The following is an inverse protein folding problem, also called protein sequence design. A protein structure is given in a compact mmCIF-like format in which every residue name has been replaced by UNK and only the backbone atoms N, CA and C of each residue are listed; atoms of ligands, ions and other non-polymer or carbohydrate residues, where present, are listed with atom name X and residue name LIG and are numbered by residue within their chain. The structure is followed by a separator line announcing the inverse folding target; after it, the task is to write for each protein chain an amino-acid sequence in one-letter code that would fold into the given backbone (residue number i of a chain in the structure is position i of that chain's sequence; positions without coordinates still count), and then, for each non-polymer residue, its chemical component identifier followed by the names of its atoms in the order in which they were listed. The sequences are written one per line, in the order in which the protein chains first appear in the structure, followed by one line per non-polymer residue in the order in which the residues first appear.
data_IF_494183534349
#
_entry.id   IF_494183534349
#
_cell.length_a   1.000
_cell.length_b   1.000
_cell.length_c   1.000
_cell.angle_alpha   90.00
_cell.angle_beta   90.00
_cell.angle_gamma   90.00
#
_symmetry.space_group_name_H-M   'P 1'
#
loop_
_entity.id
_entity.type
_entity.pdbx_description
1 polymer ?
#
# COMPACT_ATOMS: atom_id res chain seq x y z
N UNK A 1 -26.95 -10.13 4.12
CA UNK A 1 -25.53 -8.95 3.91
C UNK A 1 -26.69 -8.04 2.75
N UNK A 2 -26.90 -7.08 3.18
CA UNK A 2 -27.55 -6.32 2.46
C UNK A 2 -26.24 -5.47 0.97
N UNK A 3 -26.77 -5.93 0.38
CA UNK A 3 -26.11 -5.14 -0.97
C UNK A 3 -25.95 -3.34 -1.14
N UNK A 4 -24.39 -3.03 -0.24
CA UNK A 4 -24.59 -1.92 -0.39
C UNK A 4 -24.03 -1.44 -2.14
N UNK A 5 -24.60 -1.90 -3.04
CA UNK A 5 -24.07 -1.04 -4.78
C UNK A 5 -25.40 -0.01 -4.96
N UNK A 6 -25.72 0.48 -4.66
CA UNK A 6 -25.74 1.45 -4.98
C UNK A 6 -24.96 2.13 -6.01
N UNK A 7 -25.07 1.91 -7.34
CA UNK A 7 -24.33 2.35 -8.45
C UNK A 7 -24.77 3.85 -8.92
N UNK A 8 -24.16 5.12 -7.98
CA UNK A 8 -24.18 6.13 -8.86
C UNK A 8 -23.46 6.35 -9.71
N UNK A 9 -23.74 6.34 -11.18
CA UNK A 9 -23.38 5.97 -12.66
C UNK A 9 -22.39 7.18 -12.49
N UNK A 10 -21.22 7.33 -14.05
CA UNK A 10 -20.06 7.80 -14.16
C UNK A 10 -20.36 9.32 -14.04
N UNK A 11 -19.37 9.92 -13.88
CA UNK A 11 -19.71 11.40 -13.88
C UNK A 11 -20.56 12.36 -14.99
N UNK A 12 -21.60 12.73 -15.44
CA UNK A 12 -22.01 13.43 -16.42
C UNK A 12 -20.59 14.01 -17.46
N UNK A 13 -20.68 13.98 -18.29
CA UNK A 13 -19.77 14.44 -19.41
C UNK A 13 -19.83 15.88 -19.32
N UNK A 14 -18.15 16.65 -19.08
CA UNK A 14 -18.44 18.09 -19.00
C UNK A 14 -18.57 18.30 -17.86
N UNK A 15 -18.65 17.50 -16.72
CA UNK A 15 -19.01 18.11 -15.43
C UNK A 15 -17.42 18.40 -14.71
N UNK A 16 -17.19 19.56 -13.58
CA UNK A 16 -15.92 19.84 -13.31
C UNK A 16 -16.05 19.89 -11.55
N UNK A 17 -15.17 18.90 -10.89
CA UNK A 17 -15.55 19.23 -9.55
C UNK A 17 -14.14 20.23 -9.49
N UNK A 18 -14.16 20.84 -7.63
CA UNK A 18 -13.17 21.60 -7.16
C UNK A 18 -13.15 21.26 -5.74
N UNK A 19 -11.96 20.72 -5.37
CA UNK A 19 -11.43 20.55 -4.53
C UNK A 19 -10.13 20.97 -3.94
N UNK A 20 -9.69 20.89 -2.48
CA UNK A 20 -8.48 21.57 -2.79
C UNK A 20 -7.47 20.29 -2.57
N UNK A 21 -7.63 18.97 -2.62
CA UNK A 21 -7.08 17.44 -3.01
C UNK A 21 -8.09 16.40 -3.66
N UNK A 22 -7.33 15.99 -4.60
CA UNK A 22 -7.65 14.75 -5.32
C UNK A 22 -6.65 13.75 -5.50
N UNK A 23 -7.18 12.62 -4.47
CA UNK A 23 -6.68 11.53 -4.48
C UNK A 23 -6.80 10.83 -5.79
N UNK A 24 -6.17 10.09 -6.32
CA UNK A 24 -6.53 8.68 -7.37
C UNK A 24 -6.27 7.75 -7.02
N UNK A 25 -7.14 6.67 -6.49
CA UNK A 25 -7.08 5.37 -6.10
C UNK A 25 -8.28 5.39 -5.02
N UNK A 26 -8.83 4.55 -4.67
CA UNK A 26 -9.78 4.34 -3.60
C UNK A 26 -9.15 3.23 -2.31
N UNK A 27 -8.18 2.47 -2.58
CA UNK A 27 -7.61 1.59 -1.76
C UNK A 27 -7.09 1.97 -0.21
N UNK A 28 -6.40 1.44 0.40
CA UNK A 28 -5.90 1.59 1.53
C UNK A 28 -6.00 3.27 1.76
N UNK A 29 -4.63 2.65 1.13
CA UNK A 29 -3.18 3.95 1.52
C UNK A 29 -4.92 5.39 0.79
N UNK A 30 -5.08 5.42 -0.32
CA UNK A 30 -5.74 6.26 -0.60
C UNK A 30 -6.73 6.99 0.07
N UNK A 31 -7.57 6.17 0.53
CA UNK A 31 -8.44 6.78 1.61
C UNK A 31 -7.70 7.18 2.52
N UNK A 32 -6.62 6.25 3.28
CA UNK A 32 -5.88 6.62 4.41
C UNK A 32 -5.70 8.27 4.19
N UNK A 33 -4.75 8.68 3.19
CA UNK A 33 -4.75 9.96 2.86
C UNK A 33 -5.98 10.74 2.67
N UNK A 34 -7.04 10.67 2.27
CA UNK A 34 -7.97 11.59 2.22
C UNK A 34 -8.56 11.61 3.52
N UNK A 35 -8.77 10.65 4.45
CA UNK A 35 -8.84 11.09 6.13
C UNK A 35 -8.10 12.15 6.39
N UNK A 36 -6.75 11.65 6.10
CA UNK A 36 -5.98 12.84 6.83
C UNK A 36 -5.49 14.26 6.41
N UNK A 37 -5.94 14.35 5.45
CA UNK A 37 -6.34 15.38 4.44
C UNK A 37 -7.52 15.86 4.94
N UNK A 38 -8.50 15.57 4.89
CA UNK A 38 -9.86 16.51 5.68
C UNK A 38 -9.87 16.68 6.79
N UNK A 39 -9.22 15.60 8.22
CA UNK A 39 -8.67 16.16 9.31
C UNK A 39 -8.13 17.55 9.87
N UNK A 40 -7.52 17.53 8.36
CA UNK A 40 -6.17 19.12 8.30
C UNK A 40 -7.27 20.19 7.53
N UNK A 41 -8.88 20.17 7.48
CA UNK A 41 -9.57 20.80 7.25
C UNK A 41 -9.45 21.03 5.50
N UNK A 42 -8.67 20.20 4.90
CA UNK A 42 -9.32 20.63 3.13
C UNK A 42 -10.17 19.49 2.98
N UNK A 43 -11.21 19.98 2.03
CA UNK A 43 -11.89 19.46 1.16
C UNK A 43 -11.23 18.39 -0.21
N UNK A 44 -11.52 17.45 0.16
CA UNK A 44 -10.89 15.98 -0.49
C UNK A 44 -12.00 15.27 -1.54
N UNK A 45 -11.38 15.21 -2.60
CA UNK A 45 -12.27 13.58 -3.21
C UNK A 45 -11.56 12.67 -3.92
N UNK A 46 -11.86 11.63 -3.53
CA UNK A 46 -11.23 10.00 -4.24
C UNK A 46 -12.01 9.32 -5.41
N UNK A 47 -11.20 9.47 -6.01
CA UNK A 47 -11.32 8.94 -7.30
C UNK A 47 -10.99 7.81 -8.12
N UNK A 48 -11.93 7.08 -7.79
CA UNK A 48 -12.10 5.52 -7.94
C UNK A 48 -13.23 4.65 -8.88
N UNK A 49 -13.72 3.83 -9.50
CA UNK A 49 -14.47 3.37 -10.31
C UNK A 49 -14.77 1.98 -9.33
N UNK A 50 -14.06 1.24 -8.84
CA UNK A 50 -14.16 0.47 -7.77
C UNK A 50 -13.49 -0.01 -6.36
N UNK A 51 -13.63 1.41 -5.53
CA UNK A 51 -12.57 1.88 -4.49
C UNK A 51 -12.64 0.17 -3.46
N UNK A 52 -11.33 -0.11 -3.30
CA UNK A 52 -11.28 -0.91 -2.08
C UNK A 52 -11.04 -2.41 -2.78
N UNK A 53 -11.23 -2.55 -4.37
CA UNK A 53 -11.20 -4.24 -4.91
C UNK A 53 -10.30 -4.63 -5.43
N UNK A 54 -9.21 -3.95 -5.28
CA UNK A 54 -7.75 -3.73 -5.30
C UNK A 54 -6.86 -4.96 -4.16
N UNK A 55 -5.94 -4.63 -4.51
CA UNK A 55 -4.62 -4.83 -3.50
C UNK A 55 -5.23 -4.85 -1.86
N UNK A 56 -5.97 -3.72 -1.41
CA UNK A 56 -6.38 -3.77 -0.38
C UNK A 56 -7.42 -4.97 -0.03
N UNK A 57 -8.42 -5.38 -0.67
CA UNK A 57 -9.47 -6.62 -0.48
C UNK A 57 -8.55 -7.64 -0.50
N UNK A 58 -7.95 -8.47 -1.10
CA UNK A 58 -7.02 -9.71 -0.71
C UNK A 58 -6.05 -9.39 0.44
N UNK A 59 -5.58 -8.23 0.79
CA UNK A 59 -4.90 -8.18 2.02
C UNK A 59 -5.14 -8.86 3.02
N UNK A 60 -3.86 -9.82 4.03
CA UNK A 60 -4.43 -10.30 5.02
C UNK A 60 -4.68 -9.34 6.12
N UNK A 61 -3.46 -8.30 6.55
CA UNK A 61 -3.83 -7.03 7.16
C UNK A 61 -3.00 -7.20 8.58
N UNK A 62 -2.10 -8.18 8.04
CA UNK A 62 -0.63 -8.31 9.03
C UNK A 62 -0.10 -7.06 9.28
N UNK A 63 0.51 -6.21 10.45
CA UNK A 63 0.81 -5.07 10.72
C UNK A 63 2.20 -5.60 11.13
N UNK A 64 3.29 -6.28 10.37
CA UNK A 64 4.31 -7.00 11.02
C UNK A 64 5.62 -6.16 10.78
N UNK A 65 6.18 -5.45 11.14
CA UNK A 65 7.36 -4.69 11.03
C UNK A 65 8.28 -5.50 11.19
N UNK A 66 8.21 -6.26 12.33
CA UNK A 66 9.31 -7.17 13.14
C UNK A 66 9.62 -8.55 11.84
N UNK A 67 8.21 -9.21 12.35
CA UNK A 67 8.83 -10.94 11.24
C UNK A 67 8.72 -10.25 9.64
N UNK A 68 8.20 -9.18 9.15
CA UNK A 68 8.49 -8.81 7.82
C UNK A 68 9.74 -8.47 7.55
N UNK A 69 10.61 -8.29 8.25
CA UNK A 69 11.97 -7.64 8.16
C UNK A 69 12.63 -8.31 7.12
N UNK A 70 13.36 -7.60 5.94
CA UNK A 70 14.43 -8.84 5.05
C UNK A 70 15.36 -8.34 4.94
N UNK A 71 16.20 -8.57 4.93
CA UNK A 71 18.08 -8.39 4.50
C UNK A 71 18.10 -6.98 2.98
N UNK A 72 18.49 -5.83 3.22
CA UNK A 72 18.89 -4.91 2.11
C UNK A 72 17.58 -4.12 2.16
N UNK A 73 16.36 -4.05 3.15
CA UNK A 73 15.37 -3.08 3.21
C UNK A 73 15.26 -2.84 4.54
N UNK A 74 16.74 -2.13 5.11
CA UNK A 74 16.65 -0.87 6.57
C UNK A 74 16.25 -0.02 6.38
N UNK A 75 16.29 0.87 5.35
CA UNK A 75 15.32 1.82 5.90
C UNK A 75 14.08 1.75 5.44
N UNK A 76 13.41 1.12 4.74
CA UNK A 76 12.30 0.54 5.09
C UNK A 76 11.53 -0.33 6.27
N UNK A 77 12.36 -0.23 6.94
CA UNK A 77 12.13 -0.57 8.52
C UNK A 77 11.43 0.98 9.47
N UNK A 78 12.69 1.31 9.46
CA UNK A 78 12.24 2.72 9.79
C UNK A 78 11.26 3.05 9.48
N UNK A 79 10.37 3.43 8.20
CA UNK A 79 8.73 3.28 8.20
C UNK A 79 8.21 2.51 8.22
N UNK A 80 8.46 1.41 8.31
CA UNK A 80 7.56 0.09 9.14
C UNK A 80 7.38 -0.04 10.82
N UNK A 81 8.73 0.38 11.06
CA UNK A 81 8.50 1.41 12.91
C UNK A 81 7.74 2.71 12.94
N UNK A 82 7.84 3.23 12.46
CA UNK A 82 7.01 4.78 12.63
C UNK A 82 5.41 4.50 12.26
N UNK A 83 5.04 4.04 11.39
CA UNK A 83 3.59 3.13 10.65
C UNK A 83 3.38 2.35 11.83
N UNK A 84 3.54 1.62 12.51
CA UNK A 84 3.78 0.64 13.73
C UNK A 84 3.12 1.88 14.70
N UNK A 85 4.12 2.46 15.51
CA UNK A 85 3.70 3.08 16.17
C UNK A 85 2.63 4.44 16.05
N UNK A 86 2.21 4.58 14.89
CA UNK A 86 0.91 5.20 14.42
C UNK A 86 0.03 4.34 14.35
N UNK A 87 -0.16 3.34 14.43
CA UNK A 87 -1.34 2.78 14.67
C UNK A 87 -2.57 2.42 15.36
N UNK A 88 -1.83 2.60 16.64
CA UNK A 88 -3.39 2.30 17.99
C UNK A 88 -3.88 3.55 18.02
N UNK A 89 -2.88 4.86 17.87
CA UNK A 89 -4.27 6.03 17.43
C UNK A 89 -4.95 6.51 16.59
N UNK A 90 -4.16 6.08 15.16
CA UNK A 90 -4.76 5.92 13.72
C UNK A 90 -6.04 5.14 14.14
N UNK A 91 -6.55 3.59 14.73
CA UNK A 91 -7.34 2.90 14.60
C UNK A 91 -8.66 3.28 15.44
N UNK A 92 -8.15 3.61 16.53
CA UNK A 92 -8.69 4.94 17.97
C UNK A 92 -9.50 6.20 17.38
N UNK A 93 -8.67 6.96 16.80
CA UNK A 93 -9.50 8.06 15.66
C UNK A 93 -10.55 7.51 15.20
N UNK A 94 -10.15 6.73 14.19
CA UNK A 94 -11.04 5.75 13.10
C UNK A 94 -12.31 5.58 13.96
N UNK A 95 -12.43 4.60 14.78
CA UNK A 95 -13.26 4.28 15.47
C UNK A 95 -14.28 5.27 15.97
N UNK A 96 -13.85 5.91 17.18
CA UNK A 96 -14.52 7.01 17.01
C UNK A 96 -15.08 7.91 15.94
N UNK A 97 -14.26 8.27 15.29
CA UNK A 97 -15.03 8.83 14.04
C UNK A 97 -16.22 8.45 13.07
N UNK A 98 -15.98 6.73 13.13
CA UNK A 98 -16.71 5.92 12.43
C UNK A 98 -18.12 5.61 12.87
N UNK A 99 -18.11 5.79 14.33
CA UNK A 99 -18.50 4.58 15.02
C UNK A 99 -18.82 3.45 15.09
N UNK A 100 -17.35 2.57 14.53
CA UNK A 100 -17.36 1.39 13.94
C UNK A 100 -16.10 0.91 13.97
N UNK A 101 -15.91 -0.39 14.35
CA UNK A 101 -14.53 -0.99 14.91
C UNK A 101 -14.11 -1.21 13.57
N UNK A 102 -12.82 -0.71 13.07
CA UNK A 102 -11.99 -1.09 12.01
C UNK A 102 -11.08 -2.46 11.93
N UNK A 103 -11.40 -3.31 13.10
CA UNK A 103 -10.72 -4.55 13.04
C UNK A 103 -9.47 -4.62 13.12
N UNK A 104 -8.91 -3.48 14.22
CA UNK A 104 -7.47 -3.54 15.02
C UNK A 104 -7.69 -4.55 16.04
N UNK A 105 -6.46 -5.82 15.66
CA UNK A 105 -6.14 -6.27 16.82
C UNK A 105 -4.99 -6.30 17.28
N UNK A 106 -4.29 -6.41 18.67
CA UNK A 106 -3.00 -5.88 19.57
C UNK A 106 -2.78 -7.27 19.65
N UNK A 107 -2.85 -8.69 19.24
CA UNK A 107 -2.53 -10.02 19.22
C UNK A 107 -0.73 -10.38 18.72
N UNK A 108 -0.27 -10.78 19.46
CA UNK A 108 1.04 -10.68 18.88
C UNK A 108 0.82 -11.59 17.52
N UNK A 109 2.15 -11.97 16.82
CA UNK A 109 2.51 -12.75 15.81
C UNK A 109 3.02 -13.77 16.73
N UNK A 110 2.70 -15.52 16.30
CA UNK A 110 3.89 -16.15 16.07
C UNK A 110 4.49 -16.88 15.28
N UNK A 111 6.33 -16.66 15.25
CA UNK A 111 6.69 -17.46 13.90
C UNK A 111 6.60 -18.67 14.13
N UNK A 112 6.32 -19.46 13.38
CA UNK A 112 7.01 -21.14 13.44
C UNK A 112 7.28 -21.75 12.77
N UNK A 113 8.38 -22.77 12.91
CA UNK A 113 9.42 -23.48 11.99
C UNK A 113 9.08 -24.52 11.88
N UNK A 114 8.26 -25.09 11.10
CA UNK A 114 7.95 -26.61 10.62
C UNK A 114 8.75 -27.84 11.19
N UNK A 115 10.07 -27.83 10.68
CA UNK A 115 11.74 -28.70 10.50
C UNK A 115 12.69 -27.78 10.96
N UNK A 116 13.84 -28.56 10.73
CA UNK A 116 14.92 -28.44 11.66
C UNK A 116 15.69 -27.00 10.64
N UNK A 117 15.41 -27.14 9.26
CA UNK A 117 15.83 -26.55 8.53
C UNK A 117 15.08 -24.92 8.43
N UNK A 118 13.91 -24.92 8.87
CA UNK A 118 12.83 -23.60 9.00
C UNK A 118 13.06 -22.70 10.22
N UNK A 119 13.39 -24.06 11.27
CA UNK A 119 13.85 -23.16 12.69
C UNK A 119 15.25 -22.41 12.38
N UNK A 120 16.23 -23.38 11.32
CA UNK A 120 17.59 -22.23 11.40
C UNK A 120 17.04 -21.25 11.19
N UNK A 121 16.21 -21.08 9.84
CA UNK A 121 16.14 -19.88 8.86
C UNK A 121 15.26 -18.50 9.69
N UNK A 122 14.46 -19.10 10.75
CA UNK A 122 14.01 -18.04 11.95
C UNK A 122 14.44 -17.64 12.29
N UNK A 123 15.85 -18.76 13.22
CA UNK A 123 16.54 -17.93 14.12
C UNK A 123 17.69 -17.30 13.66
N UNK A 124 18.29 -17.43 12.22
CA UNK A 124 18.62 -16.67 11.78
C UNK A 124 18.42 -14.76 11.44
N UNK A 125 17.24 -15.08 11.06
CA UNK A 125 16.18 -14.15 11.04
C UNK A 125 16.29 -13.12 12.19
N UNK A 126 16.14 -14.30 13.56
CA UNK A 126 16.00 -13.14 14.98
C UNK A 126 17.22 -12.89 14.98
N UNK A 127 18.30 -13.20 14.75
CA UNK A 127 19.85 -12.72 14.96
C UNK A 127 19.46 -10.72 14.44
N UNK A 128 18.99 -11.46 12.92
CA UNK A 128 18.88 -10.00 12.74
C UNK A 128 17.92 -8.86 13.22
N UNK A 129 16.53 -9.46 13.32
CA UNK A 129 16.02 -8.56 14.17
C UNK A 129 16.52 -7.87 15.60
N UNK A 130 16.85 -8.82 15.92
CA UNK A 130 17.48 -8.58 17.65
C UNK A 130 18.99 -7.91 17.34
N UNK A 131 20.18 -7.60 16.11
CA UNK A 131 20.91 -6.52 15.61
C UNK A 131 20.38 -5.07 15.40
N UNK A 132 19.19 -5.04 14.85
CA UNK A 132 18.14 -4.32 14.92
C UNK A 132 17.27 -3.87 15.98
N UNK A 133 17.54 -3.95 17.28
CA UNK A 133 16.66 -3.55 18.58
C UNK A 133 15.52 -4.15 18.28
N UNK A 134 15.25 -5.16 17.77
CA UNK A 134 13.60 -5.69 17.51
C UNK A 134 13.83 -6.38 18.85
N UNK A 135 12.27 -6.91 19.49
CA UNK A 135 12.07 -7.59 20.37
C UNK A 135 11.48 -9.23 19.69
N UNK A 136 11.97 -10.24 19.70
CA UNK A 136 11.72 -11.53 19.70
C UNK A 136 12.32 -12.25 20.56
N UNK A 137 11.15 -13.16 20.91
CA UNK A 137 11.34 -14.21 22.41
C UNK A 137 11.20 -15.51 21.85
N UNK A 138 12.09 -16.32 22.02
CA UNK A 138 11.72 -17.85 21.71
C UNK A 138 10.98 -18.41 22.86
N UNK A 139 9.82 -19.37 22.26
CA UNK A 139 9.36 -19.99 23.38
C UNK A 139 9.49 -21.48 23.19
N UNK A 140 9.24 -22.34 24.32
CA UNK A 140 9.38 -23.89 24.38
C UNK A 140 7.87 -24.20 23.49
N UNK A 141 7.96 -25.35 22.58
CA UNK A 141 6.75 -26.09 21.86
C UNK A 141 5.93 -25.48 22.71
N UNK A 142 5.83 -26.45 24.29
CA UNK A 142 5.09 -26.38 24.98
C UNK A 142 4.36 -25.09 25.49
N UNK A 143 5.11 -24.12 25.32
CA UNK A 143 4.24 -22.51 25.91
C UNK A 143 3.98 -22.30 24.87
N UNK A 144 4.61 -22.36 23.20
CA UNK A 144 3.93 -22.01 22.03
C UNK A 144 2.14 -22.80 22.50
N UNK A 145 2.18 -23.60 22.15
CA UNK A 145 1.20 -25.05 22.11
C UNK A 145 -0.07 -24.50 23.56
N UNK A 146 0.28 -23.93 24.85
CA UNK A 146 -0.34 -23.65 25.95
C UNK A 146 -0.92 -22.66 25.15
N UNK A 147 -0.66 -21.54 24.43
CA UNK A 147 -1.21 -20.26 24.08
C UNK A 147 -2.54 -20.82 22.55
N UNK A 148 -1.69 -21.87 22.14
CA UNK A 148 -2.55 -21.44 20.27
C UNK A 148 -2.62 -23.06 20.69
N UNK A 149 -3.38 -23.59 21.10
CA UNK A 149 -3.90 -25.04 21.03
C UNK A 149 -4.30 -26.20 20.41
N UNK A 150 -4.13 -25.43 18.95
CA UNK A 150 -4.24 -26.20 18.39
C UNK A 150 -3.14 -26.09 16.98
N UNK A 151 -1.82 -25.54 17.12
CA UNK A 151 -0.96 -25.85 17.17
C UNK A 151 -0.25 -27.21 16.61
N UNK A 152 0.07 -27.86 15.75
CA UNK A 152 0.77 -28.95 15.49
C UNK A 152 1.67 -29.62 16.96
N UNK A 153 2.09 -30.67 17.26
CA UNK A 153 3.24 -30.79 18.30
C UNK A 153 4.26 -31.04 17.33
N UNK A 154 4.54 -31.19 16.42
CA UNK A 154 5.44 -31.78 15.44
C UNK A 154 6.38 -30.30 15.33
N UNK A 155 5.69 -29.54 14.94
CA UNK A 155 6.38 -28.25 14.60
C UNK A 155 8.26 -28.19 15.46
N UNK A 156 8.88 -27.32 14.92
CA UNK A 156 10.13 -27.50 15.22
C UNK A 156 11.38 -26.32 16.14
N UNK A 157 10.29 -25.02 16.00
CA UNK A 157 10.16 -23.82 16.44
C UNK A 157 9.19 -23.00 16.94
N UNK A 158 9.36 -22.12 17.63
CA UNK A 158 7.91 -20.62 17.90
C UNK A 158 8.79 -19.81 18.41
N UNK A 159 8.50 -18.37 17.79
CA UNK A 159 9.35 -17.45 18.40
C UNK A 159 7.54 -16.46 18.61
N UNK A 160 8.05 -15.06 19.55
CA UNK A 160 6.62 -14.48 19.90
C UNK A 160 7.41 -13.45 19.74
N UNK A 161 6.74 -12.63 18.65
CA UNK A 161 6.88 -11.24 18.50
C UNK A 161 5.34 -10.42 18.43
N UNK A 162 5.99 -9.90 20.16
CA UNK A 162 4.67 -8.83 20.76
C UNK A 162 4.38 -7.61 19.87
N UNK A 163 5.08 -7.21 18.78
CA UNK A 163 5.04 -5.74 18.26
C UNK A 163 4.10 -6.21 16.87
N UNK A 164 4.18 -7.01 16.49
CA UNK A 164 3.59 -7.46 15.24
C UNK A 164 1.89 -7.74 15.50
N UNK A 165 1.44 -6.65 14.87
CA UNK A 165 -0.21 -6.65 14.69
C UNK A 165 -1.07 -6.82 13.88
N UNK A 166 -2.69 -6.54 14.05
CA UNK A 166 -3.05 -7.12 12.80
C UNK A 166 -4.74 -6.21 12.59
N UNK A 167 -4.97 -5.79 11.52
CA UNK A 167 -6.10 -5.05 11.41
C UNK A 167 -7.16 -5.86 10.01
N UNK A 168 -8.51 -6.02 10.26
CA UNK A 168 -9.01 -6.12 9.30
C UNK A 168 -9.14 -5.31 7.84
N UNK A 169 -8.55 -5.24 6.97
CA UNK A 169 -8.34 -4.19 5.94
C UNK A 169 -9.71 -4.11 4.79
N UNK A 170 -10.32 -5.04 5.39
CA UNK A 170 -12.02 -4.84 4.45
C UNK A 170 -12.71 -3.75 5.40
N UNK A 171 -12.81 -4.26 7.11
CA UNK A 171 -12.95 -3.06 7.97
C UNK A 171 -12.30 -1.65 7.86
N UNK A 172 -10.99 -1.68 7.77
CA UNK A 172 -10.63 -0.52 7.75
C UNK A 172 -11.01 0.35 6.31
N UNK A 173 -11.12 -0.09 5.53
CA UNK A 173 -11.49 0.79 4.07
C UNK A 173 -12.89 1.03 4.38
N UNK A 174 -13.96 0.34 5.03
CA UNK A 174 -15.01 0.55 5.24
C UNK A 174 -15.72 1.44 6.27
N UNK A 175 -14.44 1.46 7.34
CA UNK A 175 -14.75 2.88 8.31
C UNK A 175 -13.83 3.95 7.80
N UNK A 176 -12.87 3.90 7.14
CA UNK A 176 -12.59 5.46 6.41
C UNK A 176 -13.37 5.58 5.24
N UNK A 177 -14.48 5.00 4.78
CA UNK A 177 -15.49 5.50 3.31
C UNK A 177 -16.32 6.22 4.14
N UNK A 178 -17.15 5.67 5.35
CA UNK A 178 -17.81 6.14 6.11
C UNK A 178 -17.44 7.15 7.03
N UNK A 179 -16.73 7.36 7.12
CA UNK A 179 -15.87 8.69 7.49
C UNK A 179 -16.04 9.61 7.16
N UNK A 180 -15.32 9.31 5.34
CA UNK A 180 -15.29 10.57 4.66
C UNK A 180 -16.39 10.84 4.24
N UNK A 181 -17.76 10.22 3.85
CA UNK A 181 -19.11 10.21 3.58
C UNK A 181 -20.15 10.75 5.05
N UNK A 182 -19.71 10.44 6.04
CA UNK A 182 -20.12 11.21 7.01
C UNK A 182 -19.38 12.79 7.33
N UNK A 183 -18.56 12.68 7.82
CA UNK A 183 -17.88 14.23 7.39
C UNK A 183 -18.41 15.60 6.31
N UNK A 184 -18.81 14.89 5.14
CA UNK A 184 -18.87 15.49 4.07
C UNK A 184 -21.00 16.32 4.14
N UNK A 185 -21.67 15.03 5.16
CA UNK A 185 -22.90 15.82 5.52
C UNK A 185 -23.07 16.01 6.69
N UNK A 186 -22.07 15.93 7.98
CA UNK A 186 -22.47 17.06 9.19
C UNK A 186 -21.75 18.20 9.40
N UNK A 187 -20.39 18.68 8.17
CA UNK A 187 -19.96 19.69 8.48
C UNK A 187 -20.08 20.36 7.31
N UNK A 188 -20.94 20.54 6.12
CA UNK A 188 -21.16 20.81 4.89
C UNK A 188 -20.43 21.28 4.50
N UNK A 189 -18.70 20.29 4.30
CA UNK A 189 -18.01 19.87 3.59
C UNK A 189 -17.64 19.22 2.54
N UNK A 190 -18.81 18.92 1.83
CA UNK A 190 -19.13 17.70 0.87
C UNK A 190 -18.59 18.41 -0.24
N UNK A 191 -18.26 18.28 -1.19
CA UNK A 191 -17.41 18.99 -2.38
C UNK A 191 -18.79 18.76 -3.26
N UNK A 192 -18.99 19.36 -3.99
CA UNK A 192 -20.06 19.69 -4.79
C UNK A 192 -20.08 18.56 -5.98
N UNK A 193 -20.83 18.21 -6.42
CA UNK A 193 -20.40 16.83 -7.82
C UNK A 193 -20.16 15.83 -7.51
N UNK A 194 -19.58 15.40 -6.19
CA UNK A 194 -19.10 14.26 -5.83
C UNK A 194 -20.50 13.44 -5.37
N UNK A 195 -20.18 12.13 -5.39
CA UNK A 195 -20.66 11.18 -4.63
C UNK A 195 -20.70 11.31 -2.71
N UNK A 196 -21.68 11.20 -2.14
CA UNK A 196 -21.71 11.33 -0.89
C UNK A 196 -20.73 12.26 -0.21
N UNK A 197 -20.44 13.01 -1.16
CA UNK A 197 -19.50 14.15 -0.62
C UNK A 197 -18.15 14.49 -0.97
N UNK A 198 -17.77 12.91 -1.50
CA UNK A 198 -16.10 12.83 -1.28
C UNK A 198 -15.84 12.02 -2.64
N UNK A 199 -16.87 10.91 -2.85
CA UNK A 199 -16.43 9.95 -4.15
C UNK A 199 -16.75 10.32 -5.37
N UNK A 200 -15.57 10.26 -6.51
CA UNK A 200 -15.71 10.46 -7.82
C UNK A 200 -15.74 9.02 -8.64
N UNK A 201 -16.95 8.20 -8.89
CA UNK A 201 -16.89 6.72 -9.03
C UNK A 201 -16.80 6.90 -10.56
N UNK A 202 -15.54 6.95 -11.08
CA UNK A 202 -14.84 6.99 -12.79
C UNK A 202 -13.31 6.62 -12.47
N UNK A 203 -12.75 6.82 -13.31
CA UNK A 203 -11.09 6.42 -13.73
C UNK A 203 -10.60 7.49 -14.31
N UNK A 204 -9.68 7.78 -13.74
CA UNK A 204 -8.41 9.02 -13.70
C UNK A 204 -7.54 9.02 -15.40
N UNK A 205 -7.92 9.15 -15.96
CA UNK A 205 -7.50 9.69 -17.14
C UNK A 205 -5.75 9.85 -17.31
N UNK A 206 -5.96 11.03 -16.39
CA UNK A 206 -4.52 11.99 -16.98
C UNK A 206 -4.30 13.44 -15.64
N UNK A 207 -3.09 13.57 -15.84
CA UNK A 207 -3.05 14.66 -14.72
C UNK A 207 -3.31 16.13 -15.71
N UNK A 208 -3.96 16.94 -15.12
CA UNK A 208 -4.09 18.57 -15.64
C UNK A 208 -3.08 19.48 -15.46
N UNK A 209 -2.47 20.17 -16.55
CA UNK A 209 -1.29 21.00 -15.84
C UNK A 209 -2.19 22.40 -16.64
N UNK A 210 -1.55 23.03 -15.26
CA UNK A 210 -1.13 24.73 -15.45
C UNK A 210 -0.23 25.45 -14.87
N UNK A 211 0.05 26.31 -15.71
CA UNK A 211 1.45 27.55 -15.41
C UNK A 211 2.44 26.62 -14.88
N UNK A 212 2.80 25.33 -15.11
CA UNK A 212 4.33 24.18 -15.03
C UNK A 212 3.56 23.17 -13.59
N UNK A 213 2.17 23.76 -13.25
CA UNK A 213 2.01 22.77 -12.15
C UNK A 213 0.67 21.71 -12.37
N UNK A 214 0.57 20.25 -11.65
CA UNK A 214 -0.49 19.78 -11.64
C UNK A 214 -1.69 20.66 -11.01
N UNK A 215 -2.89 20.83 -12.26
CA UNK A 215 -3.92 21.47 -11.35
C UNK A 215 -5.20 20.82 -11.13
N UNK A 216 -4.86 19.70 -11.45
CA UNK A 216 -6.10 18.31 -11.48
C UNK A 216 -6.53 17.40 -12.37
N UNK A 217 -7.57 16.37 -12.55
CA UNK A 217 -7.42 15.36 -13.22
C UNK A 217 -8.43 15.24 -14.08
N UNK A 218 -8.03 14.79 -15.12
CA UNK A 218 -9.11 14.20 -15.89
C UNK A 218 -9.75 12.84 -15.96
N UNK A 219 -10.91 12.83 -16.43
CA UNK A 219 -11.64 11.70 -16.02
C UNK A 219 -11.88 10.68 -17.22
N UNK A 220 -11.94 9.57 -17.16
CA UNK A 220 -12.38 8.69 -18.46
C UNK A 220 -13.74 8.80 -19.16
N UNK A 221 -14.84 9.45 -17.95
CA UNK A 221 -15.92 9.77 -18.40
C UNK A 221 -16.06 10.62 -19.30
N UNK A 222 -15.11 11.54 -19.52
CA UNK A 222 -15.17 13.15 -19.90
C UNK A 222 -14.82 13.95 -18.86
N UNK A 223 -15.14 13.99 -17.60
CA UNK A 223 -15.42 15.51 -16.44
C UNK A 223 -14.00 15.61 -16.42
N UNK A 224 -14.02 16.35 -15.08
CA UNK A 224 -12.86 16.88 -14.77
C UNK A 224 -13.05 17.05 -13.15
N UNK A 225 -12.20 17.06 -12.47
CA UNK A 225 -11.37 17.48 -11.06
C UNK A 225 -10.32 18.71 -11.18
N UNK A 226 -10.38 19.69 -10.42
CA UNK A 226 -9.92 20.56 -10.25
C UNK A 226 -9.02 20.12 -8.98
N UNK A 227 -7.94 20.25 -8.57
CA UNK A 227 -7.58 20.48 -7.43
C UNK A 227 -5.70 21.55 -7.15
N UNK A 228 -5.88 21.40 -5.95
CA UNK A 228 -4.69 22.64 -5.55
C UNK A 228 -3.70 21.48 -5.00
N UNK A 229 -4.07 20.41 -5.18
CA UNK A 229 -2.85 18.90 -5.19
C UNK A 229 -3.54 17.73 -5.30
N UNK A 230 -2.84 16.66 -6.14
CA UNK A 230 -3.29 15.70 -6.87
C UNK A 230 -2.23 15.02 -6.10
N UNK A 231 -3.05 13.68 -5.90
CA UNK A 231 -1.94 12.48 -5.01
C UNK A 231 -2.54 10.93 -5.65
N UNK A 232 -1.36 10.75 -6.59
CA UNK A 232 -1.76 9.39 -7.60
C UNK A 232 -1.07 7.53 -6.43
N UNK A 233 -2.26 7.47 -5.78
CA UNK A 233 -2.39 6.43 -5.23
C UNK A 233 -3.26 4.91 -5.50
N UNK A 234 -3.22 4.70 -6.68
CA UNK A 234 -3.99 3.73 -7.52
C UNK A 234 -3.15 2.76 -7.93
N UNK A 235 -2.37 2.91 -7.10
CA UNK A 235 -1.38 0.68 -7.19
C UNK A 235 -0.38 1.25 -8.45
N UNK A 236 -0.72 -0.37 -9.17
CA UNK A 236 -0.36 -0.71 -10.34
C UNK A 236 -0.86 0.03 -10.90
N UNK A 237 -1.43 1.06 -11.21
CA UNK A 237 -2.36 1.72 -12.62
C UNK A 237 -1.66 3.57 -12.68
N UNK A 238 -0.97 3.86 -11.24
CA UNK A 238 0.28 4.85 -11.59
C UNK A 238 0.46 5.26 -12.66
N UNK A 239 1.54 4.09 -13.47
CA UNK A 239 1.93 4.57 -14.48
C UNK A 239 1.43 4.81 -15.71
N UNK A 240 0.14 4.43 -16.10
CA UNK A 240 -0.80 4.04 -17.24
C UNK A 240 -1.41 6.11 -17.10
N UNK A 241 -1.22 6.57 -16.08
CA UNK A 241 -1.84 7.83 -15.94
C UNK A 241 -0.92 8.89 -17.34
N UNK A 242 -1.71 9.53 -18.04
CA UNK A 242 -1.30 10.39 -19.04
C UNK A 242 -0.93 11.25 -18.11
N UNK A 243 0.14 12.24 -18.68
CA UNK A 243 0.77 13.80 -17.92
C UNK A 243 1.20 13.71 -16.82
N UNK A 244 1.75 12.57 -16.45
CA UNK A 244 3.09 12.33 -15.85
C UNK A 244 3.96 12.94 -16.49
N UNK A 245 4.98 13.53 -15.27
CA UNK A 245 6.14 14.37 -16.11
C UNK A 245 7.22 13.29 -16.65
N UNK A 246 7.71 13.79 -17.92
CA UNK A 246 7.86 12.79 -18.90
C UNK A 246 9.79 11.69 -18.52
N UNK A 247 10.09 12.71 -17.81
CA UNK A 247 11.18 11.77 -17.06
C UNK A 247 10.89 11.09 -16.11
N UNK A 248 9.78 11.06 -15.45
CA UNK A 248 9.11 10.15 -14.27
C UNK A 248 9.01 8.82 -14.87
N UNK A 249 10.15 7.45 -13.97
CA UNK A 249 9.66 6.53 -14.44
C UNK A 249 9.36 5.63 -12.66
N UNK A 250 8.26 4.97 -12.67
CA UNK A 250 7.81 4.67 -11.89
C UNK A 250 7.69 3.37 -12.50
N UNK A 251 8.71 2.44 -11.68
CA UNK A 251 9.12 0.97 -12.57
C UNK A 251 7.97 -0.24 -11.24
N UNK A 252 6.66 0.02 -11.45
CA UNK A 252 6.59 -0.60 -10.48
C UNK A 252 6.00 -2.48 -11.45
N UNK A 253 5.99 -3.52 -10.43
CA UNK A 253 6.05 -4.58 -10.67
C UNK A 253 4.37 -5.16 -10.32
N UNK A 254 3.88 -6.16 -10.90
CA UNK A 254 2.39 -6.94 -10.12
C UNK A 254 3.13 -8.11 -9.87
N UNK A 255 3.10 -8.08 -8.39
CA UNK A 255 3.48 -9.49 -7.42
C UNK A 255 1.83 -9.86 -6.98
N UNK A 256 1.52 -11.05 -8.13
CA UNK A 256 0.07 -11.64 -7.43
C UNK A 256 0.33 -12.58 -6.29
N UNK A 257 -0.46 -12.26 -5.58
CA UNK A 257 -0.50 -13.47 -4.26
C UNK A 257 -1.93 -14.30 -4.30
N UNK A 258 -2.13 -15.93 -3.89
CA UNK A 258 -3.47 -16.10 -3.56
C UNK A 258 -3.65 -15.89 -2.49
N UNK A 259 -4.96 -15.89 -2.22
CA UNK A 259 -5.43 -16.02 -0.30
C UNK A 259 -6.82 -16.42 -0.32
N UNK A 260 -6.99 -17.60 0.70
CA UNK A 260 -7.90 -18.01 1.36
C UNK A 260 -8.68 -17.53 1.98
N UNK A 261 -9.66 -17.47 2.55
CA UNK A 261 -10.29 -17.32 3.51
C UNK A 261 -11.81 -17.93 4.16
N UNK A 262 -11.49 -18.67 5.25
CA UNK A 262 -12.46 -19.93 5.59
C UNK A 262 -13.17 -19.24 6.82
N UNK A 263 -13.94 -20.40 7.05
CA UNK A 263 -14.96 -19.96 8.58
C UNK A 263 -14.48 -21.50 8.91
N UNK A 264 -14.66 -20.94 10.41
CA UNK A 264 -13.94 -21.90 11.70
C UNK A 264 -15.02 -22.47 12.14
N UNK A 265 -15.18 -23.85 12.23
CA UNK A 265 -16.64 -24.37 12.60
C UNK A 265 -16.55 -24.10 14.18
N UNK A 266 -17.98 -23.71 15.06
CA UNK A 266 -17.97 -23.64 16.33
C UNK A 266 -17.52 -24.16 17.25
N UNK A 267 -16.91 -25.64 17.01
CA UNK A 267 -16.45 -26.66 18.17
C UNK A 267 -14.96 -26.64 17.97
N UNK A 268 -14.43 -25.86 17.14
CA UNK A 268 -12.97 -25.55 16.47
C UNK A 268 -12.56 -23.32 17.06
N UNK A 269 -13.57 -23.05 17.33
CA UNK A 269 -13.34 -21.15 17.80
C UNK A 269 -12.64 -21.12 19.22
N UNK A 270 -11.44 -20.17 19.42
CA UNK A 270 -10.73 -19.73 18.39
C UNK A 270 -9.89 -21.22 17.18
N UNK A 271 -9.31 -21.27 16.33
CA UNK A 271 -8.54 -21.65 15.48
C UNK A 271 -7.10 -21.18 16.07
N UNK A 272 -7.17 -20.32 16.02
CA UNK A 272 -6.02 -19.69 16.63
C UNK A 272 -5.93 -18.16 17.34
N UNK A 273 -5.54 -17.75 18.03
CA UNK A 273 -5.91 -16.44 18.59
C UNK A 273 -4.74 -14.68 18.44
N UNK A 274 -3.82 -15.55 17.91
CA UNK A 274 -2.72 -14.92 17.32
C UNK A 274 -2.64 -15.20 15.98
N UNK A 275 -1.29 -14.04 15.09
CA UNK A 275 -1.01 -14.70 13.94
C UNK A 275 -0.32 -15.70 14.07
N UNK A 276 -0.67 -16.25 13.23
CA UNK A 276 0.74 -17.79 12.77
C UNK A 276 1.18 -17.64 11.72
N UNK A 277 2.39 -17.04 11.70
CA UNK A 277 3.50 -16.95 10.40
C UNK A 277 4.46 -18.34 10.68
N UNK A 278 4.30 -18.75 9.80
CA UNK A 278 5.35 -20.05 9.32
C UNK A 278 6.12 -20.14 8.36
N UNK A 279 7.00 -21.04 8.62
CA UNK A 279 8.04 -21.91 7.49
C UNK A 279 7.89 -22.85 7.08
N UNK A 280 7.03 -23.62 6.56
CA UNK A 280 7.06 -24.92 5.95
C UNK A 280 8.17 -25.23 4.60
N UNK A 281 9.10 -26.03 4.95
CA UNK A 281 9.97 -26.42 3.91
C UNK A 281 10.40 -25.15 3.25
N UNK A 282 10.80 -23.93 4.05
CA UNK A 282 11.27 -22.95 3.16
C UNK A 282 9.92 -22.02 2.69
N UNK A 283 9.06 -22.25 2.62
CA UNK A 283 7.68 -21.51 1.83
C UNK A 283 7.37 -20.64 3.33
N UNK A 284 6.91 -19.10 2.80
CA UNK A 284 6.41 -19.03 3.88
C UNK A 284 4.89 -19.07 3.89
N UNK A 285 3.80 -19.51 4.67
CA UNK A 285 2.60 -19.52 5.24
C UNK A 285 1.96 -18.70 6.64
N UNK A 286 1.01 -17.91 6.62
CA UNK A 286 0.43 -17.51 7.60
C UNK A 286 -1.11 -18.03 7.73
N UNK A 287 -1.69 -17.72 8.97
CA UNK A 287 -3.01 -17.89 9.69
C UNK A 287 -3.42 -17.11 9.84
N UNK A 288 -4.47 -16.32 9.98
CA UNK A 288 -4.50 -14.60 10.79
C UNK A 288 -6.04 -14.64 10.74
N UNK A 289 -6.48 -14.56 12.43
CA UNK A 289 -7.52 -14.90 13.06
C UNK A 289 -8.48 -13.64 12.88
N UNK A 290 -9.79 -13.74 12.35
CA UNK A 290 -10.52 -12.53 12.37
C UNK A 290 -11.81 -12.56 13.81
N UNK A 291 -11.87 -11.30 13.95
CA UNK A 291 -13.45 -11.33 15.32
C UNK A 291 -14.65 -12.11 14.60
N UNK A 292 -15.20 -12.04 13.63
CA UNK A 292 -15.92 -13.10 13.19
C UNK A 292 -15.96 -14.63 13.02
N UNK A 293 -14.64 -15.11 13.51
CA UNK A 293 -14.51 -16.46 13.84
C UNK A 293 -14.07 -16.68 12.49
N UNK A 294 -13.68 -16.47 10.76
CA UNK A 294 -12.93 -16.69 10.01
C UNK A 294 -12.06 -16.23 10.13
N UNK A 295 -10.71 -17.12 9.38
CA UNK A 295 -9.49 -17.15 9.36
C UNK A 295 -9.04 -16.63 8.20
N UNK A 296 -7.98 -16.01 7.84
CA UNK A 296 -7.35 -15.37 6.61
C UNK A 296 -5.95 -16.32 6.32
N UNK A 297 -6.08 -17.57 5.16
CA UNK A 297 -4.75 -17.90 4.68
C UNK A 297 -4.26 -17.57 3.86
N UNK A 298 -2.62 -17.14 3.58
CA UNK A 298 -1.96 -16.76 2.62
C UNK A 298 -0.69 -16.59 2.74
N UNK A 299 0.62 -16.60 2.09
CA UNK A 299 -0.05 -16.32 0.36
C UNK A 299 0.90 -16.75 -0.50
N UNK A 300 0.62 -16.93 -1.64
CA UNK A 300 1.42 -17.04 -2.40
C UNK A 300 2.25 -15.92 -2.93
N UNK A 301 3.11 -16.29 -3.89
CA UNK A 301 3.93 -15.32 -4.56
C UNK A 301 4.39 -15.57 -6.09
N UNK A 302 3.75 -14.84 -6.79
CA UNK A 302 4.18 -14.93 -8.17
C UNK A 302 4.42 -14.00 -8.62
N UNK A 303 5.46 -13.89 -9.64
CA UNK A 303 5.97 -12.59 -10.93
C UNK A 303 5.47 -13.09 -11.98
N UNK A 304 5.15 -13.98 -12.38
CA UNK A 304 4.67 -14.84 -13.57
C UNK A 304 3.69 -13.97 -14.64
N UNK A 305 3.93 -14.54 -15.94
CA UNK A 305 3.13 -13.44 -17.06
C UNK A 305 1.69 -13.50 -16.98
N UNK A 306 1.37 -14.30 -16.38
CA UNK A 306 -0.04 -15.39 -16.26
C UNK A 306 -1.51 -14.11 -15.87
N UNK A 307 -1.49 -13.14 -16.96
CA UNK A 307 -2.26 -12.42 -17.26
C UNK A 307 -2.12 -11.08 -17.49
N UNK A 308 -0.59 -10.60 -18.31
CA UNK A 308 -0.22 -9.41 -19.02
C UNK A 308 -1.35 -9.57 -20.49
N UNK A 309 -2.50 -9.60 -20.38
CA UNK A 309 -3.12 -9.58 -21.48
C UNK A 309 -3.83 -8.79 -21.95
N UNK A 310 -2.43 -7.41 -22.33
CA UNK A 310 -2.59 -6.47 -23.37
C UNK A 310 -2.48 -6.75 -24.44
N UNK A 311 -3.38 -8.20 -25.07
CA UNK A 311 -3.26 -8.73 -26.71
C UNK A 311 -4.30 -8.86 -27.23
N UNK A 312 -4.65 -7.57 -27.99
CA UNK A 312 -6.40 -8.17 -28.59
C UNK A 312 -5.55 -9.28 -29.54
N UNK A 313 -6.57 -10.44 -28.93
CA UNK A 313 -6.03 -11.25 -29.55
C UNK A 313 -6.71 -12.79 -28.64
N UNK A 314 -7.92 -12.84 -29.18
CA UNK A 314 -9.59 -13.72 -28.42
C UNK A 314 -9.08 -15.16 -27.82
N UNK A 315 -8.81 -15.46 -26.46
CA UNK A 315 -9.16 -16.57 -25.71
C UNK A 315 -9.68 -16.39 -24.64
N UNK A 316 -10.73 -16.74 -24.54
CA UNK A 316 -11.48 -16.91 -23.24
C UNK A 316 -10.55 -17.29 -22.23
N UNK A 317 -10.09 -16.76 -20.94
CA UNK A 317 -9.38 -17.72 -19.72
C UNK A 317 -8.02 -16.92 -18.86
N UNK A 318 -7.54 -15.96 -18.62
CA UNK A 318 -7.25 -15.17 -17.80
C UNK A 318 -7.56 -13.99 -17.06
N UNK A 319 -8.66 -14.04 -16.45
CA UNK A 319 -8.98 -12.98 -15.47
C UNK A 319 -7.74 -12.65 -14.83
N UNK A 320 -7.67 -11.09 -14.59
CA UNK A 320 -7.34 -10.60 -13.96
C UNK A 320 -6.91 -10.91 -12.48
N UNK A 321 -8.06 -12.13 -11.99
CA UNK A 321 -8.18 -12.64 -10.44
C UNK A 321 -7.94 -13.98 -10.74
N UNK A 322 -7.54 -14.63 -11.68
CA UNK A 322 -7.79 -16.19 -11.68
C UNK A 322 -6.61 -16.56 -10.52
N UNK A 323 -6.92 -17.66 -9.75
CA UNK A 323 -7.00 -17.93 -8.02
C UNK A 323 -5.85 -19.76 -9.26
N UNK A 324 -4.69 -19.54 -8.87
CA UNK A 324 -3.79 -21.03 -8.92
C UNK A 324 -4.29 -21.98 -8.35
N UNK A 325 -4.82 -23.58 -9.09
CA UNK A 325 -5.08 -24.00 -8.27
C UNK A 325 -4.08 -25.06 -7.31
N UNK A 326 -2.65 -25.00 -8.03
CA UNK A 326 -1.51 -25.44 -6.82
C UNK A 326 -1.34 -24.48 -5.82
N UNK A 327 -1.74 -23.17 -5.82
CA UNK A 327 -1.58 -22.38 -4.81
C UNK A 327 -2.43 -23.02 -3.82
N UNK A 328 -3.82 -22.62 -4.07
CA UNK A 328 -4.73 -23.35 -3.07
C UNK A 328 -4.71 -24.26 -2.43
N UNK A 329 -4.12 -25.65 -3.07
CA UNK A 329 -3.36 -26.88 -2.68
C UNK A 329 -2.16 -26.34 -1.41
N UNK A 330 -1.38 -25.78 -2.00
CA UNK A 330 -0.13 -25.29 -1.15
C UNK A 330 -0.54 -24.61 -0.46
N UNK A 331 -1.34 -23.16 -0.19
CA UNK A 331 -1.55 -23.45 1.47
C UNK A 331 -2.68 -23.91 2.48
N UNK A 332 -3.32 -24.89 1.86
CA UNK A 332 -4.07 -25.81 2.73
C UNK A 332 -3.20 -26.76 3.16
N UNK A 333 -1.78 -27.16 2.46
CA UNK A 333 -1.01 -27.92 3.06
C UNK A 333 -0.36 -27.78 3.73
N UNK A 334 0.12 -26.66 3.74
CA UNK A 334 1.49 -25.77 4.18
C UNK A 334 0.60 -25.31 5.98
N UNK A 335 -0.55 -24.33 5.43
CA UNK A 335 -0.91 -23.97 6.97
C UNK A 335 -1.52 -25.71 7.97
N UNK A 336 -2.20 -26.77 7.28
CA UNK A 336 -2.58 -27.48 8.02
C UNK A 336 -1.58 -28.52 8.77
N UNK A 337 0.53 -28.33 8.30
CA UNK A 337 1.34 -28.74 8.95
C UNK A 337 1.49 -27.80 10.24
N UNK A 338 0.95 -26.81 10.13
CA UNK A 338 1.35 -25.64 10.84
C UNK A 338 0.11 -25.99 12.29
N UNK A 339 -1.31 -25.99 11.28
CA UNK A 339 -2.17 -26.12 12.53
C UNK A 339 -3.35 -27.07 11.94
N UNK A 340 -3.15 -28.39 12.58
CA UNK A 340 -4.33 -29.68 11.51
C UNK A 340 -5.06 -29.03 11.62
N UNK A 341 -6.13 -28.65 12.70
CA UNK A 341 -7.58 -28.50 12.10
C UNK A 341 -7.93 -27.37 11.09
N UNK A 342 -6.98 -26.82 10.57
CA UNK A 342 -7.21 -26.20 8.74
C UNK A 342 -7.96 -27.48 8.02
N UNK A 343 -7.89 -28.79 8.29
CA UNK A 343 -8.37 -29.87 7.25
C UNK A 343 -10.11 -29.44 7.57
N UNK A 344 -10.55 -29.29 8.70
CA UNK A 344 -12.06 -29.05 9.12
C UNK A 344 -12.76 -27.99 8.55
N UNK A 345 -12.17 -26.40 7.89
CA UNK A 345 -12.32 -25.28 8.17
C UNK A 345 -13.06 -25.51 6.55
N UNK A 346 -13.79 -24.34 6.50
CA UNK A 346 -15.11 -24.49 5.45
C UNK A 346 -14.04 -23.33 4.62
N UNK A 347 -13.79 -23.43 2.97
CA UNK A 347 -13.26 -22.86 2.39
C UNK A 347 -14.29 -21.52 1.82
N UNK A 348 -14.95 -20.33 2.45
CA UNK A 348 -15.25 -18.79 1.83
C UNK A 348 -15.18 -18.58 0.72
N UNK A 349 -13.76 -18.37 0.51
CA UNK A 349 -12.84 -17.29 -0.56
C UNK A 349 -11.81 -18.06 -1.03
N UNK A 350 -11.64 -17.93 -2.36
CA UNK A 350 -10.41 -17.70 -3.15
C UNK A 350 -9.83 -16.64 -3.88
N UNK A 351 -8.90 -15.90 -3.09
CA UNK A 351 -9.11 -14.80 -4.08
C UNK A 351 -7.53 -14.19 -4.51
N UNK A 352 -7.44 -13.98 -6.03
CA UNK A 352 -6.05 -13.70 -6.51
C UNK A 352 -5.62 -11.92 -6.51
N UNK A 353 -4.88 -11.33 -6.42
CA UNK A 353 -4.41 -9.85 -6.23
C UNK A 353 -3.08 -9.57 -6.86
N UNK A 354 -2.83 -8.77 -7.08
CA UNK A 354 -1.60 -8.41 -7.57
C UNK A 354 -1.02 -7.34 -6.37
N UNK A 355 -0.15 -7.12 -5.88
CA UNK A 355 0.37 -5.98 -5.37
C UNK A 355 1.49 -5.36 -6.28
N UNK A 356 1.70 -3.99 -5.86
CA UNK A 356 2.29 -3.36 -6.53
C UNK A 356 3.57 -3.14 -5.82
N UNK A 357 4.53 -3.81 -6.44
CA UNK A 357 6.18 -3.85 -6.30
C UNK A 357 6.98 -3.23 -6.47
N UNK A 358 7.74 -2.54 -6.00
CA UNK A 358 9.46 -2.02 -6.61
C UNK A 358 10.27 -2.70 -6.96
N UNK A 359 11.04 -2.34 -7.40
CA UNK A 359 12.78 -3.02 -7.53
C UNK A 359 13.18 -3.26 -6.29
N UNK A 360 13.11 -2.09 -5.25
CA UNK A 360 14.00 -2.25 -4.01
C UNK A 360 12.78 -2.61 -2.74
N UNK A 361 11.50 -2.64 -3.44
CA UNK A 361 10.04 -3.45 -2.59
C UNK A 361 10.11 -2.65 -1.62
N UNK A 362 10.73 -1.15 -1.50
CA UNK A 362 10.04 0.29 -1.09
C UNK A 362 9.04 1.26 -1.93
N UNK A 363 8.20 1.74 -0.83
CA UNK A 363 7.10 3.13 -1.52
C UNK A 363 7.90 3.53 -2.46
N UNK A 364 7.29 4.23 -3.88
CA UNK A 364 7.24 5.81 -4.40
C UNK A 364 6.62 6.79 -3.27
N UNK A 365 6.73 7.57 -2.07
CA UNK A 365 6.13 8.43 -1.58
C UNK A 365 6.58 9.34 -1.14
N UNK A 366 5.91 10.72 -2.11
CA UNK A 366 6.79 11.94 -1.72
C UNK A 366 6.10 13.02 -3.06
N UNK A 367 6.72 14.26 -2.87
CA UNK A 367 6.85 14.78 -4.20
C UNK A 367 8.09 14.73 -5.02
N UNK A 368 7.34 14.60 -6.34
CA UNK A 368 8.22 14.56 -7.57
C UNK A 368 9.47 15.49 -7.29
N UNK A 369 10.97 14.96 -7.33
CA UNK A 369 11.55 15.67 -7.46
C UNK A 369 12.29 15.24 -9.20
N UNK A 370 12.60 16.09 -9.61
CA UNK A 370 12.54 16.28 -11.04
C UNK A 370 14.56 16.51 -11.43
N UNK A 371 15.15 16.17 -11.42
CA UNK A 371 17.09 16.34 -11.78
C UNK A 371 16.79 17.30 -13.16
N UNK A 372 16.67 18.36 -12.58
CA UNK A 372 16.82 19.95 -13.48
C UNK A 372 15.41 20.38 -14.56
N UNK A 373 14.57 20.44 -13.31
CA UNK A 373 13.13 21.27 -13.15
C UNK A 373 13.65 22.36 -13.93
N UNK A 374 12.77 23.11 -14.85
CA UNK A 374 13.19 24.26 -15.98
C UNK A 374 13.68 25.48 -14.80
N UNK A 375 14.94 25.43 -15.06
CA UNK A 375 15.65 26.62 -14.55
C UNK A 375 14.64 27.91 -15.27
N UNK A 376 13.57 28.03 -13.65
CA UNK A 376 12.95 29.46 -13.92
C UNK A 376 13.96 30.36 -13.76
N UNK A 377 14.03 31.60 -14.77
CA UNK A 377 14.69 33.08 -14.86
C UNK A 377 15.72 33.19 -13.61
N UNK A 378 16.32 32.93 -13.63
CA UNK A 378 17.08 33.90 -12.47
C UNK A 378 16.13 35.16 -11.99
N UNK A 379 16.04 34.90 -10.59
CA UNK A 379 14.65 36.04 -10.20
C UNK A 379 16.23 37.31 -9.94
N UNK A 380 15.48 38.21 -10.67
CA UNK A 380 16.49 39.97 -10.37
C UNK A 380 16.75 40.06 -8.65
N UNK A 381 17.97 40.72 -8.96
CA UNK A 381 18.88 40.87 -7.85
C UNK A 381 17.60 41.72 -6.73
N UNK A 382 17.21 41.45 -5.35
CA UNK A 382 16.40 42.31 -4.66
C UNK A 382 15.30 41.61 -4.15
N UNK A 383 14.54 40.44 -4.52
CA UNK A 383 13.63 39.72 -4.02
C UNK A 383 14.31 38.47 -2.89
N UNK A 384 14.41 38.57 -1.63
CA UNK A 384 14.76 37.38 -1.14
C UNK A 384 13.53 36.66 -1.12
N UNK A 385 13.37 35.29 -1.41
CA UNK A 385 12.01 34.85 -1.78
C UNK A 385 12.27 33.18 -2.35
N UNK A 386 12.24 32.41 -1.19
CA UNK A 386 11.79 31.08 -1.63
C UNK A 386 13.07 30.37 -2.99
N UNK A 387 14.05 29.59 -2.27
CA UNK A 387 15.03 28.89 -3.33
C UNK A 387 13.92 28.08 -4.26
N UNK A 388 13.83 28.35 -5.32
CA UNK A 388 12.91 27.80 -6.25
C UNK A 388 12.79 26.11 -5.54
N UNK A 389 11.75 25.31 -5.81
CA UNK A 389 10.84 24.09 -5.26
C UNK A 389 11.53 23.21 -6.20
N UNK A 390 12.28 22.68 -5.96
CA UNK A 390 13.37 20.93 -6.99
C UNK A 390 11.28 20.13 -7.60
N UNK A 391 10.59 20.40 -6.71
CA UNK A 391 9.52 19.57 -6.72
C UNK A 391 8.25 19.81 -7.70
N UNK A 392 8.01 19.10 -8.51
CA UNK A 392 6.39 19.16 -9.21
C UNK A 392 5.30 20.10 -8.36
N UNK A 393 4.91 21.03 -8.63
CA UNK A 393 3.85 21.45 -7.81
C UNK A 393 2.46 20.97 -7.98
N UNK A 394 1.87 20.68 -6.50
CA UNK A 394 0.79 19.98 -7.07
C UNK A 394 0.76 18.74 -7.16
N UNK A 395 1.65 18.03 -7.17
CA UNK A 395 1.44 16.40 -7.24
C UNK A 395 2.46 15.61 -6.18
N UNK A 396 1.72 14.60 -5.30
CA UNK A 396 2.31 13.63 -4.57
C UNK A 396 2.05 12.38 -5.35
N UNK A 397 3.45 11.38 -5.35
CA UNK A 397 2.82 10.12 -5.71
C UNK A 397 2.98 9.77 -4.19
N UNK A 398 2.40 7.77 -4.29
CA UNK A 398 1.85 7.38 -3.07
C UNK A 398 1.59 5.98 -3.30
N UNK A 399 2.74 5.40 -4.22
CA UNK A 399 2.41 4.24 -4.61
C UNK A 399 3.63 2.94 -4.23
N UNK A 400 3.21 1.64 -4.92
CA UNK A 400 4.64 0.93 -5.01
C UNK A 400 4.65 0.17 -3.67
N UNK A 401 3.70 -0.06 -2.80
CA UNK A 401 3.30 -0.25 -1.31
C UNK A 401 3.85 -1.72 -1.20
N UNK A 402 4.07 -2.45 -2.07
CA UNK A 402 4.00 -4.11 -2.23
C UNK A 402 3.66 -4.48 -0.88
N UNK A 403 4.16 -5.36 -0.43
CA UNK A 403 3.27 -6.47 1.00
C UNK A 403 2.93 -5.55 2.32
N UNK A 404 3.46 -4.30 2.20
CA UNK A 404 3.51 -3.36 3.34
C UNK A 404 2.37 -2.13 3.30
N UNK A 405 1.00 -2.38 2.24
CA UNK A 405 0.58 -0.92 1.76
C UNK A 405 -0.54 -0.96 3.30
N UNK A 406 -1.03 -2.33 3.66
CA UNK A 406 -1.81 -1.99 5.01
C UNK A 406 -1.30 -1.38 6.39
N UNK A 407 -0.08 -2.31 6.42
CA UNK A 407 0.93 -1.22 7.70
C UNK A 407 1.05 -0.11 7.68
N UNK A 408 1.48 0.62 6.54
CA UNK A 408 1.81 1.68 5.56
C UNK A 408 1.17 2.93 5.86
N UNK A 409 -0.05 2.70 6.05
CA UNK A 409 -1.23 3.39 5.36
C UNK A 409 -1.42 4.65 6.89
N UNK A 410 -1.12 4.60 8.00
CA UNK A 410 -1.03 5.89 8.90
C UNK A 410 0.25 6.79 8.85
N UNK A 411 1.46 6.30 8.68
CA UNK A 411 2.66 6.94 8.36
C UNK A 411 2.25 7.56 6.53
N UNK A 412 2.08 6.82 5.68
CA UNK A 412 2.06 7.34 4.12
C UNK A 412 0.35 9.00 4.62
N UNK A 413 -0.43 8.03 5.32
CA UNK A 413 -1.64 9.65 5.11
C UNK A 413 -0.56 10.65 5.85
N UNK A 414 -0.01 10.94 7.25
CA UNK A 414 0.50 11.38 7.60
C UNK A 414 1.53 12.26 6.75
N UNK A 415 2.59 11.45 6.14
CA UNK A 415 3.68 12.12 5.44
C UNK A 415 2.82 13.13 4.42
N UNK A 416 2.10 12.24 3.37
CA UNK A 416 1.10 12.90 2.41
C UNK A 416 0.61 14.52 3.37
N UNK A 417 0.59 14.63 4.17
CA UNK A 417 -0.55 15.79 5.01
C UNK A 417 1.05 16.42 5.28
N UNK A 418 1.71 15.90 5.57
CA UNK A 418 2.67 16.95 5.93
C UNK A 418 3.63 17.75 4.85
N UNK A 419 3.44 16.88 3.55
CA UNK A 419 4.11 17.42 2.10
C UNK A 419 3.24 18.79 2.17
N UNK A 420 1.54 18.30 1.85
CA UNK A 420 0.73 19.19 1.77
C UNK A 420 0.75 20.57 2.50
N UNK A 421 0.87 20.36 3.96
CA UNK A 421 1.36 21.79 5.09
C UNK A 421 2.81 22.32 4.55
N UNK A 422 3.62 21.42 3.25
CA UNK A 422 4.79 22.45 2.97
C UNK A 422 6.42 21.98 3.66
N UNK A 423 5.59 21.41 4.82
CA UNK A 423 6.55 19.96 5.51
C UNK A 423 7.06 18.78 4.61
N UNK A 424 8.30 18.82 4.73
CA UNK A 424 9.17 17.67 3.98
C UNK A 424 10.13 17.46 5.28
N UNK A 425 10.17 15.77 5.96
CA UNK A 425 11.11 15.03 6.65
C UNK A 425 11.96 14.24 6.20
N UNK A 426 13.24 14.87 6.06
CA UNK A 426 13.99 14.15 5.11
C UNK A 426 14.56 12.67 5.84
N UNK A 427 14.13 12.22 6.83
CA UNK A 427 14.24 10.69 6.81
C UNK A 427 13.08 9.98 5.74
N UNK A 428 12.59 10.68 5.00
CA UNK A 428 11.39 9.59 3.88
C UNK A 428 12.15 10.16 2.75
N UNK A 429 13.25 10.88 2.70
CA UNK A 429 13.38 10.80 1.10
C UNK A 429 14.25 9.83 0.50
N UNK A 430 14.69 8.81 1.00
CA UNK A 430 14.82 7.41 0.46
C UNK A 430 13.59 6.74 -0.63
N UNK A 431 12.57 7.18 -0.03
CA UNK A 431 11.28 6.72 -0.86
C UNK A 431 10.96 7.95 -2.16
N UNK A 432 11.49 8.12 -2.76
CA UNK A 432 11.47 9.39 -3.32
C UNK A 432 10.83 9.16 -4.71
N UNK A 433 9.81 9.09 -5.33
CA UNK A 433 9.58 8.73 -6.42
C UNK A 433 10.41 8.80 -7.91
N UNK A 434 11.10 9.94 -7.93
CA UNK A 434 12.23 9.91 -8.67
C UNK A 434 13.24 9.11 -8.44
N UNK A 435 13.48 8.17 -7.78
CA UNK A 435 14.77 7.48 -7.63
C UNK A 435 15.45 6.69 -8.37
N UNK A 436 14.53 6.12 -9.16
CA UNK A 436 14.89 5.23 -10.17
C UNK A 436 14.53 5.97 -12.23
N UNK A 437 14.26 7.27 -11.33
CA UNK A 437 14.44 8.23 -13.40
C UNK A 437 15.85 8.01 -13.23
N UNK A 438 16.06 8.79 -14.80
CA UNK A 438 17.16 8.53 -15.26
C UNK A 438 17.89 9.76 -14.58
N UNK A 439 19.48 10.24 -14.22
CA UNK A 439 19.99 11.34 -13.95
C UNK A 439 20.17 12.14 -15.75
N UNK A 440 19.89 13.50 -15.32
CA UNK A 440 19.90 14.47 -16.62
C UNK A 440 21.08 14.38 -17.43
N UNK A 441 21.18 13.89 -18.49
CA UNK A 441 22.18 13.86 -19.53
C UNK A 441 22.83 15.27 -19.33
N UNK A 442 23.53 14.64 -18.41
CA UNK A 442 24.72 16.01 -18.68
C UNK A 442 25.39 16.15 -20.32
N UNK A 443 24.38 16.75 -20.84
CA UNK A 443 25.36 17.51 -22.38
C UNK A 443 26.67 17.53 -22.24
N UNK A 444 27.14 16.71 -23.37
CA UNK A 444 28.96 16.36 -23.01
C UNK A 444 29.48 17.85 -23.36
N UNK A 445 29.97 18.34 -22.34
CA UNK A 445 30.94 19.72 -23.42
C UNK A 445 31.02 20.04 -24.45
N UNK A 446 30.79 20.11 -25.80
CA UNK A 446 31.18 20.37 -26.82
C UNK A 446 33.11 20.37 -26.71
N UNK A 447 33.76 19.63 -27.17
CA UNK A 447 35.35 19.60 -27.31
C UNK A 447 35.64 20.93 -27.68
N UNK A 448 36.03 21.72 -27.44
CA UNK A 448 36.51 23.15 -27.61
C UNK A 448 37.91 22.57 -28.92
N UNK A 449 37.52 23.15 -29.96
CA UNK A 449 38.12 22.75 -31.43
C UNK A 449 39.61 23.63 -30.62
N UNK A 450 40.67 23.15 -31.29
CA UNK A 450 42.20 23.60 -30.90
C UNK A 450 42.23 24.37 -32.35
N UNK A 451 41.84 25.88 -31.85
CA UNK A 451 42.52 27.01 -32.62
C UNK A 451 44.10 26.72 -33.62
N UNK A 452 44.29 26.59 -34.62
CA UNK A 452 45.32 25.72 -35.45
C UNK A 452 45.98 27.63 -35.14
N UNK A 453 46.62 28.38 -34.58
CA UNK A 453 47.59 29.15 -35.20
C UNK A 453 49.13 28.76 -35.69
N UNK A 454 48.79 28.71 -37.00
CA UNK A 454 50.39 28.52 -38.52
C UNK A 454 50.84 29.41 -37.65
N UNK A 455 52.26 29.39 -37.52
CA UNK A 455 52.98 30.61 -37.14
C UNK A 455 53.51 30.21 -38.59
N UNK A 456 54.15 31.23 -39.30
CA UNK A 456 54.95 31.46 -40.82
C UNK A 456 56.14 32.30 -40.03
N UNK A 457 57.40 31.72 -40.19
CA UNK A 457 58.85 32.18 -40.17
C UNK A 457 59.84 31.22 -40.87
#
# INVERSE_FOLDING_TARGET
MPDVHAATGPCPSGSTITADVAVIGGGAIGHGIAWEARRSGRSVVVIDDAPGSGASWAAAGMLAPVSELHYQEEDLLELMLEASARWPGFAADLAAAAGSDPGYLTTPTLAVGADAADRQALLDLRAVQRANGLTVEPLTIREARRREPLLSPGIACALDTPADHQVDPRLLVACLRRVLAGDARSTGSGVAGAADGFAVPDKAAGLLWQDGAVAGVALEGGGTVLAGETVVANGLHAPELTGLPIDLHLPLRPVRGDILRLAVPAHLRPLVTSTVRGLVRGVPVYIVPRRDGTVVIGATQREDALGSGSGSGGGAGSSAGAVSAGGVYQLLRDAQVLVPAVAELELLECTARARPGTPDNAPLLGRVSLPGGPMGRQPAPGRSGLQGSRHVQGLIIATGFFRHGILLTPAAAAICRELMDGTEDPRWAPFNPGRFSPAPFRMAEAAATPSNTQETA
#
